data_IF_500015351257
#
_entry.id   IF_500015351257
#
_cell.length_a   1.000
_cell.length_b   1.000
_cell.length_c   1.000
_cell.angle_alpha   90.00
_cell.angle_beta   90.00
_cell.angle_gamma   90.00
#
_symmetry.space_group_name_H-M   'P 1'
#
loop_
_entity.id
_entity.type
_entity.pdbx_description
1 polymer ?
#
# COMPACT_ATOMS: atom_id res chain seq x y z
N UNK A 1 -27.91 12.99 -16.46
CA UNK A 1 -26.10 12.63 -16.64
C UNK A 1 -25.84 13.00 -15.26
N UNK A 2 -25.50 11.96 -13.86
CA UNK A 2 -25.26 12.01 -12.77
C UNK A 2 -23.92 12.69 -12.89
N UNK A 3 -23.40 14.06 -12.21
CA UNK A 3 -22.48 14.40 -11.84
C UNK A 3 -21.87 14.01 -10.16
N UNK A 4 -21.85 12.45 -10.34
CA UNK A 4 -21.25 11.93 -9.12
C UNK A 4 -19.84 12.22 -8.98
N UNK A 5 -19.37 12.82 -8.01
CA UNK A 5 -18.21 12.91 -6.91
C UNK A 5 -17.42 11.48 -7.30
N UNK A 6 -16.38 11.36 -8.34
CA UNK A 6 -15.61 10.21 -8.31
C UNK A 6 -14.75 10.30 -7.31
N UNK A 7 -14.96 9.10 -6.34
CA UNK A 7 -14.27 8.22 -5.17
C UNK A 7 -12.78 8.23 -5.62
N UNK A 8 -11.86 8.55 -4.67
CA UNK A 8 -10.20 8.78 -4.49
C UNK A 8 -10.07 7.45 -3.41
N UNK A 9 -9.55 6.45 -4.02
CA UNK A 9 -9.39 5.44 -3.09
C UNK A 9 -7.88 5.70 -3.04
N UNK A 10 -7.51 5.50 -1.83
CA UNK A 10 -5.80 4.97 -1.29
C UNK A 10 -5.35 4.07 -1.17
N UNK A 11 -4.75 3.23 -2.14
CA UNK A 11 -3.99 2.02 -1.96
C UNK A 11 -3.74 1.60 -0.58
N UNK A 12 -2.98 1.98 0.04
CA UNK A 12 -2.81 1.46 1.50
C UNK A 12 -4.02 1.43 2.33
N UNK A 13 -5.48 1.67 2.28
CA UNK A 13 -6.50 2.07 2.96
C UNK A 13 -7.46 0.28 2.68
N UNK A 14 -6.68 -0.35 1.49
CA UNK A 14 -7.33 -1.31 1.14
C UNK A 14 -6.57 -2.75 2.52
N UNK A 15 -4.95 -2.72 2.32
CA UNK A 15 -4.36 -3.30 3.42
C UNK A 15 -4.85 -2.69 4.80
N UNK A 16 -5.57 -1.76 5.27
CA UNK A 16 -5.28 -1.10 6.65
C UNK A 16 -6.79 -0.82 7.28
N UNK A 17 -7.69 -0.86 5.87
CA UNK A 17 -9.16 -0.58 6.53
C UNK A 17 -9.89 -0.98 5.58
N UNK A 18 -10.30 -0.96 4.18
CA UNK A 18 -11.18 -2.18 3.88
C UNK A 18 -11.55 -3.55 4.36
N UNK A 19 -10.20 -4.03 4.49
CA UNK A 19 -10.23 -5.52 4.72
C UNK A 19 -11.00 -5.49 6.36
N UNK A 20 -10.63 -4.79 7.31
CA UNK A 20 -10.85 -4.45 8.59
C UNK A 20 -12.27 -3.87 8.70
N UNK A 21 -12.85 -2.97 8.21
CA UNK A 21 -14.76 -2.53 8.14
C UNK A 21 -14.87 -1.59 6.90
N UNK A 22 -15.70 -2.09 6.23
CA UNK A 22 -16.25 -1.57 5.64
C UNK A 22 -17.01 -0.09 5.83
N UNK A 23 -17.52 0.12 7.20
CA UNK A 23 -18.58 1.14 7.85
C UNK A 23 -17.39 2.48 7.85
N UNK A 24 -16.02 2.10 8.43
CA UNK A 24 -15.21 2.66 8.69
C UNK A 24 -14.25 3.10 7.47
N UNK A 25 -14.03 2.96 6.45
CA UNK A 25 -14.03 2.89 4.84
C UNK A 25 -14.87 3.64 4.23
N UNK A 26 -16.36 3.20 4.50
CA UNK A 26 -16.92 4.04 3.74
C UNK A 26 -16.93 5.98 4.43
N UNK A 27 -16.81 5.82 5.78
CA UNK A 27 -16.79 7.17 6.11
C UNK A 27 -15.92 7.71 5.83
N UNK A 28 -14.44 6.77 5.79
CA UNK A 28 -13.45 7.82 5.37
C UNK A 28 -13.48 8.48 3.69
N UNK A 29 -13.92 7.74 3.21
CA UNK A 29 -14.02 8.14 1.61
C UNK A 29 -15.26 8.66 1.03
N UNK A 30 -16.11 8.34 1.85
CA UNK A 30 -17.66 9.40 0.94
C UNK A 30 -17.87 10.54 1.85
N UNK A 31 -17.56 10.45 3.53
CA UNK A 31 -17.96 11.49 4.30
C UNK A 31 -16.51 12.35 4.93
N UNK A 32 -15.19 11.61 4.27
CA UNK A 32 -14.73 12.64 4.55
C UNK A 32 -13.69 12.50 6.19
N UNK A 33 -14.64 11.18 7.18
CA UNK A 33 -14.19 11.17 8.49
C UNK A 33 -13.42 10.55 8.26
N UNK A 34 -12.46 10.78 8.63
CA UNK A 34 -11.24 9.94 8.94
C UNK A 34 -10.33 9.82 10.61
N UNK A 35 -10.07 8.46 11.42
CA UNK A 35 -9.26 8.19 12.40
C UNK A 35 -7.83 8.34 12.22
N UNK A 36 -6.88 9.47 12.98
CA UNK A 36 -5.69 9.32 12.84
C UNK A 36 -5.06 8.45 14.04
N UNK A 37 -5.04 7.22 13.62
CA UNK A 37 -4.87 6.45 14.77
C UNK A 37 -2.94 6.70 15.49
N UNK A 38 -2.99 6.49 16.74
CA UNK A 38 -1.53 6.82 17.31
C UNK A 38 -0.69 5.95 16.40
N UNK A 39 0.06 6.08 15.07
CA UNK A 39 1.41 5.53 14.40
C UNK A 39 2.19 6.41 15.03
N UNK A 40 3.35 5.57 15.60
CA UNK A 40 4.63 5.93 16.21
C UNK A 40 5.82 6.62 14.45
N UNK A 41 6.09 7.84 15.05
CA UNK A 41 6.18 8.90 13.95
C UNK A 41 8.29 7.85 13.68
N UNK A 42 8.48 7.12 14.44
CA UNK A 42 9.48 6.71 14.66
C UNK A 42 9.43 5.37 13.55
N UNK A 43 8.74 4.70 13.03
CA UNK A 43 8.58 4.17 11.92
C UNK A 43 8.45 4.66 10.84
N UNK A 44 7.88 5.83 10.16
CA UNK A 44 8.14 6.62 9.35
C UNK A 44 9.24 6.92 8.76
N UNK A 45 10.13 7.69 10.08
CA UNK A 45 11.36 7.89 10.03
C UNK A 45 12.19 6.69 9.86
N UNK A 46 12.27 5.17 10.14
CA UNK A 46 12.89 4.43 10.15
C UNK A 46 12.81 4.20 8.38
N UNK A 47 11.61 3.66 7.88
CA UNK A 47 10.97 3.85 6.08
C UNK A 47 11.76 4.70 5.71
N UNK A 48 11.84 5.61 5.88
CA UNK A 48 13.19 6.89 5.29
C UNK A 48 14.21 6.80 5.17
N UNK A 49 14.53 6.49 6.12
CA UNK A 49 16.08 6.09 6.40
C UNK A 49 16.59 4.60 5.64
N UNK A 50 15.77 4.10 5.40
CA UNK A 50 16.24 2.43 4.85
C UNK A 50 16.10 3.14 2.96
N UNK A 51 14.74 4.01 2.71
CA UNK A 51 14.77 4.10 1.09
C UNK A 51 15.67 5.03 0.99
N UNK A 52 16.61 5.88 1.72
CA UNK A 52 17.34 6.81 1.18
C UNK A 52 18.81 6.40 1.34
N UNK A 53 18.98 5.56 1.97
CA UNK A 53 19.95 4.61 1.76
C UNK A 53 20.10 3.43 0.88
N UNK A 54 18.89 2.62 0.30
CA UNK A 54 19.48 1.84 -1.26
C UNK A 54 19.26 2.77 -2.55
N UNK A 55 18.90 3.73 -2.60
CA UNK A 55 19.20 4.93 -3.72
C UNK A 55 19.91 4.54 -4.44
N UNK A 56 19.97 4.34 -6.08
CA UNK A 56 21.13 4.21 -6.47
C UNK A 56 21.96 2.55 -6.45
N UNK A 57 21.59 2.13 -5.97
CA UNK A 57 21.52 0.67 -5.55
C UNK A 57 21.08 -0.45 -6.22
N UNK A 58 21.55 -1.91 -6.74
CA UNK A 58 21.04 -2.79 -7.51
C UNK A 58 20.05 -3.38 -6.14
N UNK A 59 18.58 -3.93 -6.51
CA UNK A 59 17.78 -4.48 -5.59
C UNK A 59 18.63 -6.13 -5.24
N UNK A 60 19.63 -6.40 -5.98
CA UNK A 60 20.08 -7.72 -5.49
C UNK A 60 20.97 -7.63 -4.65
N UNK A 61 21.77 -6.66 -4.36
CA UNK A 61 22.48 -6.18 -3.48
C UNK A 61 21.95 -6.12 -1.82
N UNK A 62 20.67 -6.00 -1.98
CA UNK A 62 19.43 -6.55 -0.65
C UNK A 62 19.01 -7.05 -0.44
N UNK A 63 18.98 -7.94 -1.53
CA UNK A 63 18.41 -9.66 -1.02
C UNK A 63 19.06 -10.47 -2.81
N UNK A 64 19.68 -11.37 -3.03
CA UNK A 64 19.47 -11.93 -4.18
C UNK A 64 18.08 -12.68 -4.96
N UNK A 65 17.34 -12.62 -4.36
CA UNK A 65 15.96 -13.00 -5.03
C UNK A 65 15.13 -12.10 -5.42
N UNK A 66 15.32 -10.89 -4.99
CA UNK A 66 14.96 -9.81 -5.53
C UNK A 66 15.41 -9.05 -7.45
N UNK A 67 13.97 -9.00 -8.56
CA UNK A 67 14.70 -8.72 -9.42
C UNK A 67 16.33 -7.45 -9.66
N UNK A 68 16.71 -7.74 -10.53
CA UNK A 68 18.14 -7.07 -10.79
C UNK A 68 17.22 -5.78 -11.36
N UNK A 69 17.63 -5.19 -10.61
CA UNK A 69 17.64 -3.38 -11.36
C UNK A 69 17.99 -2.29 -10.34
N UNK A 70 17.88 -1.09 -10.85
CA UNK A 70 18.67 0.04 -10.63
C UNK A 70 17.52 0.73 -10.01
N UNK A 71 17.86 1.17 -8.13
CA UNK A 71 16.55 1.64 -7.95
C UNK A 71 16.34 3.16 -8.18
N UNK A 72 15.93 3.81 -8.48
CA UNK A 72 15.66 5.34 -9.59
C UNK A 72 15.00 6.25 -8.67
N UNK A 73 13.59 5.55 -8.50
CA UNK A 73 12.32 6.28 -7.41
C UNK A 73 11.95 5.95 -6.52
N UNK A 74 12.05 6.92 -5.33
CA UNK A 74 11.27 6.41 -4.09
C UNK A 74 10.12 7.51 -4.13
N UNK A 75 8.98 7.26 -3.24
CA UNK A 75 8.06 8.05 -2.66
C UNK A 75 7.71 8.40 -3.59
N UNK A 76 7.20 7.89 -4.96
CA UNK A 76 6.71 8.60 -6.58
C UNK A 76 4.87 8.60 -5.95
N UNK A 77 4.52 10.31 -6.33
CA UNK A 77 3.41 10.28 -6.40
C UNK A 77 2.18 9.27 -6.88
N UNK A 78 1.24 8.88 -7.12
CA UNK A 78 0.48 8.53 -8.27
C UNK A 78 -1.01 8.99 -8.42
N UNK A 79 -1.49 8.50 -9.20
CA UNK A 79 -3.01 9.38 -9.65
C UNK A 79 -3.55 8.38 -11.02
N UNK A 80 -4.41 7.23 -10.81
CA UNK A 80 -5.21 7.18 -11.90
C UNK A 80 -5.75 7.38 -13.12
N UNK A 81 -6.28 7.00 -13.95
CA UNK A 81 -7.51 7.94 -14.43
C UNK A 81 -8.53 7.09 -13.57
N UNK A 82 -9.82 7.34 -13.75
CA UNK A 82 -11.04 7.02 -13.88
C UNK A 82 -11.17 5.37 -14.23
N UNK A 83 -11.34 4.51 -13.18
CA UNK A 83 -11.17 2.76 -13.09
C UNK A 83 -12.79 2.53 -13.82
N UNK A 84 -12.94 2.17 -15.71
CA UNK A 84 -14.09 1.55 -16.11
C UNK A 84 -15.38 1.26 -14.90
N UNK A 85 -16.29 1.62 -15.69
CA UNK A 85 -17.63 0.75 -14.99
C UNK A 85 -17.72 1.51 -13.32
N UNK A 86 -16.96 1.97 -13.03
CA UNK A 86 -16.95 3.06 -11.64
C UNK A 86 -16.75 4.17 -11.78
N UNK A 87 -17.22 4.84 -10.76
CA UNK A 87 -17.24 6.06 -10.10
C UNK A 87 -15.22 6.47 -9.24
N UNK A 88 -14.54 5.74 -9.39
CA UNK A 88 -13.46 5.52 -8.68
C UNK A 88 -12.07 5.58 -9.41
N UNK A 89 -11.42 6.22 -8.57
CA UNK A 89 -9.79 6.78 -9.24
C UNK A 89 -8.68 5.79 -8.22
N UNK A 90 -7.71 5.97 -8.64
CA UNK A 90 -6.84 5.67 -7.10
C UNK A 90 -5.43 6.65 -6.99
N UNK A 91 -5.29 7.15 -5.93
CA UNK A 91 -4.19 7.79 -5.53
C UNK A 91 -3.50 7.82 -4.09
N UNK A 92 -2.02 7.89 -4.32
CA UNK A 92 -1.67 7.68 -3.12
C UNK A 92 -0.10 7.73 -3.32
N UNK A 93 1.12 7.05 -2.79
CA UNK A 93 2.49 7.14 -2.84
C UNK A 93 2.73 5.58 -2.89
N UNK A 94 3.73 5.32 -3.82
CA UNK A 94 4.41 4.15 -3.87
C UNK A 94 6.02 4.39 -3.38
N UNK A 95 6.61 3.52 -2.52
CA UNK A 95 8.06 3.23 -2.05
C UNK A 95 9.18 3.49 -3.22
N UNK A 96 8.67 2.30 -3.53
CA UNK A 96 10.23 2.32 -4.70
C UNK A 96 9.68 1.84 -6.17
N UNK A 97 10.42 2.31 -7.14
CA UNK A 97 9.79 2.00 -8.98
C UNK A 97 11.42 1.61 -9.16
N UNK A 98 11.74 0.49 -9.84
CA UNK A 98 13.09 -0.03 -9.88
C UNK A 98 13.05 -0.36 -11.37
N UNK A 99 13.75 0.47 -12.55
CA UNK A 99 13.89 -0.33 -14.11
C UNK A 99 14.42 -1.28 -14.08
N UNK A 100 13.92 -2.28 -14.81
CA UNK A 100 14.67 -4.00 -14.89
C UNK A 100 15.22 -3.66 -16.57
N UNK A 101 16.19 -4.67 -16.75
CA UNK A 101 17.15 -4.97 -18.17
C UNK A 101 16.01 -4.88 -19.27
N UNK A 102 14.70 -5.16 -19.34
CA UNK A 102 13.85 -5.43 -20.31
C UNK A 102 12.94 -3.90 -20.57
N UNK A 103 13.60 -3.21 -19.82
CA UNK A 103 12.67 -1.68 -19.87
C UNK A 103 11.37 -1.66 -19.15
N UNK A 104 11.10 -3.07 -18.39
CA UNK A 104 9.62 -2.86 -17.54
C UNK A 104 10.87 -2.27 -16.30
N UNK A 105 9.48 -2.67 -15.42
CA UNK A 105 9.82 -1.75 -13.93
C UNK A 105 9.27 -2.67 -12.93
N UNK A 106 9.85 -2.91 -11.98
CA UNK A 106 9.50 -3.66 -10.65
C UNK A 106 8.91 -2.90 -9.71
N UNK A 107 7.62 -3.01 -9.19
CA UNK A 107 7.28 -2.08 -7.78
C UNK A 107 7.40 -2.32 -6.82
N UNK A 108 8.42 -2.08 -5.66
CA UNK A 108 8.77 -2.75 -4.17
C UNK A 108 7.88 -2.33 -3.27
N UNK A 109 7.66 -2.53 -2.00
CA UNK A 109 7.24 -1.73 -0.97
C UNK A 109 7.46 -2.37 0.51
N UNK A 110 8.15 -1.66 1.16
CA UNK A 110 9.01 -1.59 2.24
C UNK A 110 8.03 -1.96 3.45
N UNK A 111 7.75 -2.83 4.10
CA UNK A 111 7.09 -3.06 5.70
C UNK A 111 8.06 -3.60 7.00
N UNK A 112 8.42 -2.79 7.66
CA UNK A 112 8.62 -2.81 8.77
C UNK A 112 7.62 -4.15 9.97
N UNK A 113 7.97 -5.63 9.23
CA UNK A 113 6.28 -6.74 9.69
C UNK A 113 7.69 -8.08 9.79
N UNK A 114 7.06 -8.85 10.40
CA UNK A 114 7.22 -10.31 10.57
C UNK A 114 7.61 -10.96 9.28
N UNK A 115 8.26 -11.67 8.87
CA UNK A 115 8.13 -11.62 7.50
C UNK A 115 7.30 -13.80 6.86
N UNK A 116 6.43 -13.32 7.82
CA UNK A 116 4.95 -13.78 7.33
C UNK A 116 4.28 -14.16 5.91
N UNK A 117 4.96 -14.60 5.36
CA UNK A 117 4.20 -14.51 3.81
C UNK A 117 2.39 -14.64 3.68
N UNK A 118 2.48 -15.35 4.54
CA UNK A 118 0.63 -15.48 3.80
C UNK A 118 -0.10 -13.87 4.61
N UNK A 119 0.21 -13.70 5.58
CA UNK A 119 0.25 -12.01 6.12
C UNK A 119 0.21 -11.45 5.19
N UNK A 120 1.77 -11.14 4.70
CA UNK A 120 1.68 -10.16 3.80
C UNK A 120 0.81 -10.11 2.69
N UNK A 121 0.91 -11.13 1.48
CA UNK A 121 0.49 -11.71 0.41
C UNK A 121 -1.36 -11.15 0.87
N UNK A 122 -1.91 -11.87 1.88
CA UNK A 122 -3.71 -11.27 2.13
C UNK A 122 -3.73 -10.10 2.39
N UNK A 123 -2.48 -9.08 3.37
CA UNK A 123 -2.34 -7.93 3.30
C UNK A 123 -2.49 -6.81 2.39
N UNK A 124 -1.08 -6.92 1.84
CA UNK A 124 -0.51 -6.09 0.89
C UNK A 124 -0.99 -6.18 -0.79
N UNK A 125 -1.13 -7.52 -1.06
CA UNK A 125 -1.82 -7.74 -2.87
C UNK A 125 -2.42 -6.56 -3.13
N UNK A 126 -3.39 -6.95 -2.49
CA UNK A 126 -4.19 -5.40 -3.24
C UNK A 126 -3.43 -3.62 -3.29
N UNK A 127 -2.65 -3.92 -2.06
CA UNK A 127 -1.80 -1.86 -2.18
C UNK A 127 -0.93 -2.53 -3.43
N UNK A 128 -1.09 -3.46 -3.55
CA UNK A 128 0.28 -3.25 -4.89
C UNK A 128 -0.19 -3.09 -6.18
N UNK A 129 -1.32 -4.35 -6.38
CA UNK A 129 -2.28 -3.88 -7.68
C UNK A 129 -2.91 -2.60 -8.14
N UNK A 130 -2.85 -2.27 -6.90
CA UNK A 130 -3.82 -0.64 -7.00
C UNK A 130 -2.46 0.09 -7.76
N UNK A 131 -1.37 -0.02 -7.15
CA UNK A 131 -0.20 1.10 -7.25
C UNK A 131 0.12 0.50 -8.85
N UNK A 132 0.31 -0.88 -9.31
CA UNK A 132 0.31 -1.15 -10.67
C UNK A 132 -0.74 -0.57 -11.38
N UNK A 133 -1.73 -0.57 -10.97
CA UNK A 133 -3.18 -0.11 -11.88
C UNK A 133 -2.66 1.57 -12.36
N UNK A 134 -2.42 2.19 -11.20
CA UNK A 134 -2.33 3.36 -11.59
C UNK A 134 -1.03 4.23 -12.41
N UNK A 135 -0.26 3.31 -11.78
CA UNK A 135 1.26 3.34 -12.59
C UNK A 135 1.44 3.11 -14.05
N UNK A 136 -0.04 2.11 -14.52
CA UNK A 136 -0.02 1.45 -15.83
C UNK A 136 -0.97 2.12 -16.38
N UNK A 137 -1.99 3.03 -15.73
CA UNK A 137 -3.24 4.32 -16.06
C UNK A 137 -2.93 5.28 -15.57
N UNK A 138 -1.92 6.20 -15.80
CA UNK A 138 -1.90 7.20 -14.93
C UNK A 138 -2.77 8.40 -15.62
N UNK A 139 -3.58 8.98 -14.70
CA UNK A 139 -4.25 10.27 -14.87
C UNK A 139 -3.84 11.66 -15.86
N UNK A 140 -2.12 11.96 -15.81
CA UNK A 140 -1.17 12.33 -16.49
C UNK A 140 0.15 11.78 -16.38
N UNK A 141 0.63 12.34 -17.52
CA UNK A 141 2.39 11.62 -17.58
C UNK A 141 2.12 10.22 -18.74
N UNK A 142 3.40 9.51 -18.89
CA UNK A 142 3.15 8.26 -19.37
C UNK A 142 3.16 6.90 -18.97
N UNK A 143 2.62 5.88 -19.15
CA UNK A 143 2.19 4.67 -18.76
C UNK A 143 3.45 3.94 -18.13
N UNK A 144 3.42 3.63 -17.15
CA UNK A 144 4.86 2.59 -16.72
C UNK A 144 4.47 1.23 -16.82
N UNK A 145 5.11 0.36 -17.69
CA UNK A 145 4.47 -1.07 -17.21
C UNK A 145 5.28 -1.72 -16.13
N UNK A 146 4.50 -2.52 -15.50
CA UNK A 146 5.04 -2.82 -14.35
C UNK A 146 5.13 -4.61 -14.55
N UNK A 147 6.19 -4.97 -14.90
CA UNK A 147 5.80 -6.47 -14.73
C UNK A 147 6.56 -7.58 -13.36
N UNK A 148 7.11 -6.98 -12.59
CA UNK A 148 7.35 -7.04 -10.69
C UNK A 148 7.21 -6.47 -9.84
N UNK A 149 6.12 -6.87 -9.00
CA UNK A 149 5.44 -5.87 -7.26
C UNK A 149 5.94 -7.09 -6.47
N UNK A 150 5.96 -6.37 -5.51
CA UNK A 150 5.94 -7.52 -4.09
C UNK A 150 6.19 -6.55 -2.74
N UNK A 151 6.35 -7.22 -1.50
CA UNK A 151 6.57 -6.43 -0.55
C UNK A 151 8.15 -7.26 -0.28
N UNK A 152 8.97 -6.29 0.57
CA UNK A 152 10.28 -6.66 1.35
C UNK A 152 10.12 -5.95 2.52
N UNK A 153 9.92 -7.42 3.65
CA UNK A 153 9.62 -7.53 5.34
C UNK A 153 11.01 -7.36 5.60
N UNK A 154 11.16 -6.38 6.62
CA UNK A 154 12.01 -6.18 7.48
C UNK A 154 11.77 -6.02 8.65
N UNK A 155 12.26 -7.46 9.48
CA UNK A 155 12.22 -7.80 10.62
C UNK A 155 13.99 -7.44 11.62
N UNK A 156 13.46 -6.59 12.51
CA UNK A 156 14.96 -6.37 13.22
C UNK A 156 15.42 -7.79 14.09
N UNK A 157 16.24 -8.38 14.20
CA UNK A 157 16.60 -10.08 14.52
C UNK A 157 17.32 -9.45 15.91
N UNK A 158 18.96 -8.64 15.81
CA UNK A 158 19.80 -7.92 16.73
C UNK A 158 19.45 -6.41 17.15
N UNK A 159 19.93 -6.66 17.72
CA UNK A 159 20.91 -5.05 18.60
C UNK A 159 22.16 -5.19 18.67
N UNK A 160 23.17 -4.16 18.54
CA UNK A 160 24.34 -4.09 19.03
C UNK A 160 25.07 -2.96 19.20
N UNK A 161 25.64 -2.97 20.40
CA UNK A 161 26.31 -1.55 20.54
C UNK A 161 27.72 -1.02 19.70
N UNK A 162 27.90 -0.59 18.56
CA UNK A 162 29.06 -0.71 18.18
C UNK A 162 29.66 0.87 18.14
N UNK A 163 30.80 1.32 18.72
CA UNK A 163 31.26 2.37 18.56
C UNK A 163 30.29 3.43 19.41
N UNK A 164 29.17 3.41 20.29
CA UNK A 164 28.41 4.17 20.84
C UNK A 164 27.36 4.39 20.43
N UNK A 165 26.78 3.36 19.12
CA UNK A 165 25.74 3.69 18.26
C UNK A 165 24.94 2.64 18.24
N UNK A 166 23.34 2.62 18.56
CA UNK A 166 22.48 1.46 18.43
C UNK A 166 22.58 0.84 17.17
N UNK A 167 23.03 -0.07 16.70
CA UNK A 167 22.92 -0.88 15.39
C UNK A 167 21.57 -1.57 15.44
N UNK A 168 20.63 -2.09 14.42
CA UNK A 168 20.15 -3.31 14.76
C UNK A 168 20.21 -4.13 13.60
N UNK A 169 20.20 -5.30 12.77
CA UNK A 169 20.26 -5.94 12.13
C UNK A 169 19.43 -6.67 11.54
N UNK A 170 18.83 -6.80 10.53
CA UNK A 170 18.21 -7.69 9.80
C UNK A 170 17.75 -8.30 8.69
N UNK A 171 17.90 -9.25 8.34
CA UNK A 171 17.26 -10.28 6.88
C UNK A 171 16.61 -8.96 5.80
N UNK A 172 16.49 -9.07 5.30
CA UNK A 172 15.34 -8.38 4.13
C UNK A 172 15.03 -9.64 4.02
N UNK A 173 13.39 -10.02 4.03
CA UNK A 173 12.68 -10.99 2.83
C UNK A 173 11.74 -10.68 1.82
N UNK A 174 12.15 -10.84 1.05
CA UNK A 174 11.39 -10.99 -0.75
C UNK A 174 10.08 -11.81 -0.29
N UNK A 175 8.93 -11.38 -1.18
CA UNK A 175 7.36 -11.56 -0.95
C UNK A 175 7.31 -11.58 -2.21
N UNK A 176 7.18 -11.90 -3.40
CA UNK A 176 6.57 -11.53 -4.48
C UNK A 176 5.03 -11.83 -4.48
N UNK A 177 4.27 -10.79 -5.05
CA UNK A 177 3.55 -10.60 -5.33
C UNK A 177 2.70 -11.12 -6.84
N UNK A 178 1.92 -12.12 -7.50
CA UNK A 178 1.32 -12.63 -8.26
C UNK A 178 0.26 -12.07 -9.05
N UNK A 179 0.24 -11.24 -10.22
CA UNK A 179 -0.49 -10.39 -10.54
C UNK A 179 -1.86 -11.10 -11.21
N UNK A 180 -2.67 -10.54 -10.32
CA UNK A 180 -4.11 -10.92 -10.28
C UNK A 180 -5.36 -9.41 -10.62
N UNK A 181 -4.73 -9.00 -11.60
CA UNK A 181 -5.87 -7.56 -12.38
C UNK A 181 -7.33 -7.68 -12.15
N UNK A 182 -7.91 -9.51 -12.54
CA UNK A 182 -8.68 -9.72 -12.52
C UNK A 182 -9.72 -9.64 -11.32
N UNK A 183 -8.93 -10.41 -10.58
CA UNK A 183 -9.67 -10.08 -8.83
C UNK A 183 -9.45 -9.00 -8.66
N UNK A 184 -8.79 -7.94 -8.51
CA UNK A 184 -8.32 -6.78 -8.27
C UNK A 184 -8.95 -5.54 -8.67
N UNK A 185 -10.00 -6.20 -10.05
CA UNK A 185 -11.09 -4.88 -10.38
C UNK A 185 -12.51 -5.41 -9.91
N UNK A 186 -12.49 -6.47 -9.48
CA UNK A 186 -13.64 -7.00 -8.99
C UNK A 186 -13.69 -6.45 -7.58
N UNK A 187 -12.69 -6.37 -7.27
CA UNK A 187 -12.67 -5.64 -5.37
C UNK A 187 -13.09 -4.29 -6.25
N UNK A 188 -12.38 -3.17 -6.88
CA UNK A 188 -12.38 -2.06 -6.72
C UNK A 188 -14.26 -1.79 -6.91
N UNK A 189 -14.63 -3.02 -8.20
CA UNK A 189 -16.61 -2.72 -8.41
C UNK A 189 -17.19 -2.91 -7.05
N UNK A 190 -16.69 -4.29 -6.13
CA UNK A 190 -17.37 -3.82 -4.59
C UNK A 190 -17.17 -2.93 -4.05
N UNK A 191 -16.16 -2.04 -3.89
CA UNK A 191 -16.22 -1.18 -3.19
C UNK A 191 -16.75 -0.06 -3.83
N UNK A 192 -16.91 0.25 -4.66
CA UNK A 192 -17.68 1.35 -5.68
C UNK A 192 -19.38 1.01 -5.80
N UNK A 193 -19.63 -0.58 -5.29
CA UNK A 193 -20.84 -0.80 -5.10
C UNK A 193 -21.38 -0.17 -3.53
N UNK A 194 -20.49 -0.57 -2.81
CA UNK A 194 -20.74 -0.14 -1.29
C UNK A 194 -20.66 1.43 -1.27
N UNK A 195 -19.73 2.22 -1.78
CA UNK A 195 -19.49 3.68 -1.67
C UNK A 195 -20.64 3.99 -2.52
N UNK A 196 -21.26 3.82 -3.24
CA UNK A 196 -22.63 3.98 -4.02
C UNK A 196 -24.05 3.89 -3.45
N UNK A 197 -24.14 2.68 -2.68
CA UNK A 197 -25.17 2.49 -1.60
C UNK A 197 -25.04 3.22 -0.17
N UNK A 198 -26.09 2.72 0.67
CA UNK A 198 -26.49 2.70 2.29
C UNK A 198 -25.15 2.84 3.01
N UNK A 199 -24.79 3.47 3.93
CA UNK A 199 -23.88 3.30 4.70
C UNK A 199 -23.95 1.87 5.03
N UNK A 200 -22.39 0.83 5.13
CA UNK A 200 -22.96 -0.51 5.97
C UNK A 200 -22.93 -0.42 7.61
N UNK A 201 -23.30 -1.33 8.50
CA UNK A 201 -23.60 -1.08 9.42
C UNK A 201 -22.15 -1.43 9.97
N UNK A 202 -22.29 -1.13 11.68
CA UNK A 202 -20.67 -0.96 12.16
C UNK A 202 -20.64 -2.50 12.48
N UNK A 203 -19.23 -2.87 12.41
CA UNK A 203 -18.46 -4.16 12.75
C UNK A 203 -18.19 -4.52 14.18
N UNK A 204 -18.84 -5.20 14.31
CA UNK A 204 -18.54 -5.79 15.75
C UNK A 204 -17.08 -6.00 16.49
N UNK A 205 -15.93 -6.41 15.55
CA UNK A 205 -14.69 -6.72 15.52
C UNK A 205 -13.95 -5.53 15.26
N UNK A 206 -14.98 -4.52 14.73
CA UNK A 206 -13.41 -2.98 14.28
C UNK A 206 -13.95 -2.43 15.67
N UNK A 207 -12.18 -2.58 16.11
CA UNK A 207 -11.91 -1.55 17.77
C UNK A 207 -12.20 0.23 17.38
N UNK A 208 -12.52 0.49 16.17
CA UNK A 208 -12.93 1.85 15.90
C UNK A 208 -14.65 2.15 16.10
N UNK A 209 -14.91 0.77 15.56
CA UNK A 209 -16.68 0.96 15.66
C UNK A 209 -16.87 1.12 16.92
N UNK A 210 -16.37 0.15 17.74
CA UNK A 210 -16.32 -0.38 19.47
C UNK A 210 -16.14 0.87 20.03
N UNK A 211 -15.19 1.20 20.30
CA UNK A 211 -14.89 2.54 20.71
C UNK A 211 -15.77 3.52 20.92
N UNK A 212 -16.43 4.33 19.06
CA UNK A 212 -17.16 5.11 18.77
C UNK A 212 -18.83 4.97 19.75
N UNK A 213 -18.74 3.28 19.31
CA UNK A 213 -20.63 3.15 19.78
C UNK A 213 -20.53 3.28 21.75
N UNK A 214 -19.44 2.75 22.32
CA UNK A 214 -19.48 2.83 23.75
C UNK A 214 -19.07 4.42 24.15
N UNK A 215 -18.84 5.41 23.56
CA UNK A 215 -18.74 6.59 23.67
C UNK A 215 -19.68 7.78 22.89
N UNK A 216 -19.90 6.95 22.14
CA UNK A 216 -21.59 8.52 21.89
C UNK A 216 -22.93 8.68 22.49
N UNK A 217 -22.13 7.58 23.61
CA UNK A 217 -23.63 8.02 24.83
C UNK A 217 -23.22 9.41 25.61
N UNK A 218 -21.91 10.13 25.72
CA UNK A 218 -21.80 11.02 26.54
C UNK A 218 -21.57 12.43 25.62
#
# INVERSE_FOLDING_TARGET
MNNGNAYKLSPSDFAYLWNDCKHCYYQKVKLGVSYSGLFPSMFGRINKLLQDSIMGMNLQDIHPSLPSGIIEIQEGYLMSVQINDTNCFLSGRFDILTKLEDGTCALIDFKIASPDEEKILKKYSSQLHAYKFALENPANGDPIKISKMGVVSINPEEMKLIDGKIVFTTMPTWHPIEEDMVGFLKLISEISTVLNGELPPISETCTLCIYRSRFAKY
#
